data_IF_519677356731
#
_entry.id   IF_519677356731
#
_cell.length_a   1.000
_cell.length_b   1.000
_cell.length_c   1.000
_cell.angle_alpha   90.00
_cell.angle_beta   90.00
_cell.angle_gamma   90.00
#
_symmetry.space_group_name_H-M   'P 1'
#
loop_
_entity.id
_entity.type
_entity.pdbx_description
1 polymer ?
#
# COMPACT_ATOMS: atom_id res chain seq x y z
N UNK A 1 1.02 -5.86 -14.12
CA UNK A 1 1.16 -5.50 -13.01
C UNK A 1 1.61 -4.22 -12.15
N UNK A 2 3.45 -4.73 -11.94
CA UNK A 2 4.14 -4.14 -11.46
C UNK A 2 4.29 -2.33 -12.60
N UNK A 3 4.17 -2.65 -13.48
CA UNK A 3 4.58 -0.93 -14.46
C UNK A 3 3.44 -0.12 -13.92
N UNK A 4 2.41 -0.74 -14.46
CA UNK A 4 1.05 0.22 -14.13
C UNK A 4 1.30 0.33 -12.61
N UNK A 5 1.14 -0.44 -11.78
CA UNK A 5 1.25 0.07 -10.34
C UNK A 5 2.35 1.42 -9.84
N UNK A 6 2.94 1.76 -10.75
CA UNK A 6 4.67 2.46 -10.74
C UNK A 6 4.14 3.61 -11.31
N UNK A 7 3.36 3.11 -12.57
CA UNK A 7 3.58 4.43 -13.64
C UNK A 7 1.98 5.73 -13.35
N UNK A 8 1.09 4.81 -13.00
CA UNK A 8 0.15 5.53 -12.83
C UNK A 8 0.06 6.81 -11.67
N UNK A 9 0.44 6.46 -10.24
CA UNK A 9 0.87 6.95 -9.13
C UNK A 9 2.12 8.31 -9.27
N UNK A 10 2.93 8.11 -10.14
CA UNK A 10 3.86 8.67 -10.68
C UNK A 10 2.91 9.85 -11.41
N UNK A 11 2.43 9.63 -12.44
CA UNK A 11 1.94 10.51 -13.48
C UNK A 11 1.21 11.74 -12.91
N UNK A 12 -0.06 11.19 -11.77
CA UNK A 12 -1.13 11.55 -10.59
C UNK A 12 -0.08 12.86 -9.83
N UNK A 13 1.14 12.00 -9.38
CA UNK A 13 2.01 12.64 -8.09
C UNK A 13 2.60 14.40 -8.92
N UNK A 14 2.93 14.29 -9.89
CA UNK A 14 3.73 15.09 -11.35
C UNK A 14 2.26 15.84 -12.15
N UNK A 15 1.32 15.47 -12.30
CA UNK A 15 0.47 16.19 -12.68
C UNK A 15 -0.50 17.23 -11.44
N UNK A 16 -0.74 16.80 -10.06
CA UNK A 16 -1.70 17.01 -9.44
C UNK A 16 -0.59 18.33 -8.43
N UNK A 17 -1.86 19.12 -7.68
CA UNK A 17 -0.84 20.28 -7.11
C UNK A 17 -0.52 19.95 -5.65
N UNK A 18 0.73 20.59 -5.18
CA UNK A 18 1.16 19.57 -3.68
C UNK A 18 -0.01 19.80 -3.07
N UNK A 19 -0.62 20.88 -2.26
CA UNK A 19 -1.56 20.50 -1.54
C UNK A 19 -2.97 19.42 -1.67
N UNK A 20 -3.31 18.74 -2.56
CA UNK A 20 -4.50 17.84 -3.52
C UNK A 20 -3.76 16.52 -3.61
N UNK A 21 -1.96 16.18 -3.62
CA UNK A 21 -1.46 15.17 -4.27
C UNK A 21 -1.28 13.97 -3.35
N UNK A 22 -1.45 13.96 -1.85
CA UNK A 22 -2.11 12.88 -1.41
C UNK A 22 -3.32 12.31 -1.35
N UNK A 23 -4.65 13.47 -1.33
CA UNK A 23 -5.79 13.03 -1.59
C UNK A 23 -5.62 12.24 -3.46
N UNK A 24 -5.32 13.20 -4.04
CA UNK A 24 -5.32 12.07 -5.72
C UNK A 24 -4.48 10.86 -5.45
N UNK A 25 -3.29 10.29 -4.63
CA UNK A 25 -2.88 9.22 -4.67
C UNK A 25 -3.24 8.61 -3.91
N UNK A 26 -3.96 8.45 -2.74
CA UNK A 26 -4.80 7.77 -2.30
C UNK A 26 -5.77 7.85 -2.68
N UNK A 27 -6.72 8.36 -3.79
CA UNK A 27 -7.87 8.13 -4.89
C UNK A 27 -7.28 6.38 -5.20
N UNK A 28 -6.34 6.68 -6.58
CA UNK A 28 -5.80 5.74 -7.06
C UNK A 28 -5.62 4.42 -6.14
N UNK A 29 -5.31 4.57 -4.69
CA UNK A 29 -5.45 3.08 -4.19
C UNK A 29 -6.99 2.50 -3.65
N UNK A 30 -7.80 3.38 -3.09
CA UNK A 30 -9.49 3.23 -3.50
C UNK A 30 -9.71 2.96 -4.94
N UNK A 31 -9.01 3.44 -5.92
CA UNK A 31 -10.04 2.99 -7.01
C UNK A 31 -9.35 1.69 -7.40
N UNK A 32 -8.31 0.91 -6.98
CA UNK A 32 -8.12 -0.15 -6.94
C UNK A 32 -8.71 -1.23 -6.07
N UNK A 33 -9.35 -1.09 -4.96
CA UNK A 33 -10.37 -1.81 -4.36
C UNK A 33 -11.70 -1.39 -5.09
N UNK A 34 -12.47 -0.39 -5.06
CA UNK A 34 -13.21 -0.17 -5.90
C UNK A 34 -13.77 -0.83 -7.48
N UNK A 35 -12.50 -1.05 -7.71
CA UNK A 35 -12.21 -2.19 -9.24
C UNK A 35 -12.42 -3.26 -8.64
N UNK A 36 -12.04 -4.13 -7.52
CA UNK A 36 -12.45 -5.49 -7.09
C UNK A 36 -14.25 -5.58 -7.02
N UNK A 37 -14.38 -4.78 -6.20
CA UNK A 37 -15.58 -4.75 -5.90
C UNK A 37 -16.73 -4.67 -7.26
N UNK A 38 -16.19 -4.24 -8.12
CA UNK A 38 -16.99 -3.51 -9.27
C UNK A 38 -16.46 -5.19 -10.37
N UNK A 39 -15.58 -5.51 -10.12
CA UNK A 39 -15.24 -6.91 -10.94
C UNK A 39 -16.19 -7.75 -10.09
N UNK A 40 -15.90 -8.29 -8.84
CA UNK A 40 -17.24 -8.99 -8.03
C UNK A 40 -18.68 -9.29 -8.44
N UNK A 41 -19.15 -7.91 -8.69
CA UNK A 41 -20.52 -7.77 -9.54
C UNK A 41 -20.58 -8.12 -10.52
N UNK A 42 -19.49 -8.11 -11.39
CA UNK A 42 -20.08 -8.46 -12.95
C UNK A 42 -19.62 -9.64 -13.27
N UNK A 43 -18.93 -10.38 -11.98
CA UNK A 43 -18.46 -11.91 -12.13
C UNK A 43 -20.15 -12.71 -11.90
N UNK A 44 -20.96 -12.01 -10.50
CA UNK A 44 -22.02 -12.13 -9.90
C UNK A 44 -22.73 -12.48 -10.60
N UNK A 45 -23.14 -11.08 -11.73
CA UNK A 45 -23.74 -10.92 -12.46
C UNK A 45 -23.55 -11.85 -14.12
N UNK A 46 -22.91 -11.95 -14.22
CA UNK A 46 -23.03 -13.17 -15.49
C UNK A 46 -22.33 -14.87 -15.14
N UNK A 47 -22.24 -15.32 -13.94
CA UNK A 47 -21.98 -16.26 -13.55
C UNK A 47 -22.99 -17.41 -13.89
N UNK A 48 -24.54 -17.04 -14.13
CA UNK A 48 -25.66 -17.88 -14.66
C UNK A 48 -25.39 -18.13 -16.03
N UNK A 49 -24.79 -17.38 -16.80
CA UNK A 49 -24.74 -17.79 -18.10
C UNK A 49 -23.53 -18.74 -18.49
N UNK A 50 -24.05 -19.84 -19.38
CA UNK A 50 -23.71 -20.73 -19.59
C UNK A 50 -22.04 -20.74 -20.64
N UNK A 51 -21.55 -19.30 -20.99
CA UNK A 51 -20.36 -18.62 -21.28
C UNK A 51 -20.29 -17.04 -20.79
N UNK A 52 -20.76 -17.08 -19.66
CA UNK A 52 -20.69 -16.21 -18.30
C UNK A 52 -18.92 -15.60 -18.18
N UNK A 53 -18.29 -16.85 -18.10
CA UNK A 53 -16.29 -16.78 -18.01
C UNK A 53 -15.67 -15.91 -18.86
N UNK A 54 -16.17 -15.50 -20.12
CA UNK A 54 -15.61 -15.43 -21.72
C UNK A 54 -16.34 -13.96 -21.13
N UNK A 55 -17.03 -13.36 -20.34
CA UNK A 55 -17.53 -11.53 -20.24
C UNK A 55 -17.33 -11.34 -18.98
N UNK A 56 -17.13 -12.08 -17.82
CA UNK A 56 -15.85 -11.63 -16.90
C UNK A 56 -14.83 -11.21 -17.23
N UNK A 57 -14.13 -12.22 -17.72
CA UNK A 57 -12.29 -11.80 -18.46
C UNK A 57 -12.58 -10.41 -19.43
N UNK A 58 -13.07 -10.58 -20.07
CA UNK A 58 -13.87 -9.53 -21.09
C UNK A 58 -13.92 -8.31 -20.92
N UNK A 59 -14.58 -7.98 -19.62
CA UNK A 59 -14.95 -7.02 -19.53
C UNK A 59 -14.20 -5.78 -18.75
N UNK A 60 -12.72 -6.75 -18.42
CA UNK A 60 -11.82 -6.27 -18.37
C UNK A 60 -10.70 -5.19 -19.32
N UNK A 61 -11.02 -5.92 -20.65
CA UNK A 61 -10.82 -4.82 -21.94
C UNK A 61 -11.72 -3.72 -21.78
N UNK A 62 -12.68 -3.79 -21.51
CA UNK A 62 -13.47 -2.28 -21.70
C UNK A 62 -12.78 -1.20 -20.51
N UNK A 63 -12.57 -1.63 -19.45
CA UNK A 63 -11.88 -0.38 -19.05
C UNK A 63 -10.68 -0.22 -19.19
N UNK A 64 -9.29 -1.06 -19.89
CA UNK A 64 -8.25 -0.85 -20.49
C UNK A 64 -8.74 -0.39 -21.94
N UNK A 65 -9.61 -0.05 -22.34
CA UNK A 65 -9.74 0.56 -23.91
C UNK A 65 -10.06 1.72 -23.50
N UNK A 66 -10.96 1.96 -22.30
CA UNK A 66 -11.59 3.35 -21.88
C UNK A 66 -10.03 3.77 -21.21
N UNK A 67 -9.12 3.43 -20.57
CA UNK A 67 -7.77 4.00 -20.17
C UNK A 67 -7.20 4.44 -21.33
N UNK A 68 -6.96 3.70 -22.31
CA UNK A 68 -6.26 3.39 -23.76
C UNK A 68 -6.80 5.00 -24.30
N UNK A 69 -8.06 5.03 -24.52
CA UNK A 69 -8.43 6.16 -24.96
C UNK A 69 -8.44 7.59 -24.25
N UNK A 70 -8.49 7.48 -23.18
CA UNK A 70 -8.56 8.30 -22.12
C UNK A 70 -6.95 9.05 -22.26
N UNK A 71 -5.74 7.95 -22.07
CA UNK A 71 -4.56 8.01 -22.39
C UNK A 71 -4.49 9.61 -23.24
N UNK A 72 -4.79 8.94 -24.91
CA UNK A 72 -4.57 10.41 -25.99
C UNK A 72 -4.93 11.30 -25.55
N UNK A 73 -6.21 12.17 -24.68
CA UNK A 73 -6.09 12.95 -24.50
C UNK A 73 -5.99 13.17 -22.94
N UNK A 74 -4.81 12.90 -22.31
CA UNK A 74 -3.88 13.37 -20.96
C UNK A 74 -2.60 14.26 -21.65
N UNK A 75 -2.57 15.23 -20.99
CA UNK A 75 -1.26 15.80 -20.82
C UNK A 75 -0.09 14.95 -20.78
N UNK A 76 0.92 14.98 -21.44
CA UNK A 76 2.53 14.80 -21.10
C UNK A 76 2.54 15.13 -19.59
N UNK A 77 3.56 14.55 -18.64
CA UNK A 77 3.43 14.80 -17.76
C UNK A 77 5.17 16.01 -17.45
N UNK A 78 5.02 17.11 -17.21
CA UNK A 78 5.75 18.34 -17.16
C UNK A 78 7.23 17.85 -16.69
N UNK A 79 7.75 17.28 -15.69
CA UNK A 79 8.18 16.89 -14.99
C UNK A 79 9.26 15.97 -16.59
N UNK A 80 8.70 15.18 -17.25
CA UNK A 80 9.23 14.13 -18.29
C UNK A 80 9.36 15.31 -19.60
N UNK A 81 8.68 16.58 -20.08
CA UNK A 81 8.82 17.06 -20.56
C UNK A 81 10.00 18.00 -20.37
N UNK A 82 10.41 18.54 -19.06
CA UNK A 82 11.47 19.02 -18.96
C UNK A 82 12.97 18.30 -18.78
N UNK A 83 12.86 16.96 -18.48
CA UNK A 83 13.56 16.43 -18.51
C UNK A 83 14.09 15.78 -20.37
N UNK A 84 13.13 16.23 -20.96
CA UNK A 84 13.51 15.97 -22.79
C UNK A 84 14.19 17.21 -22.76
N UNK A 85 14.30 18.07 -22.68
CA UNK A 85 14.23 19.25 -22.69
C UNK A 85 13.47 19.77 -23.75
N UNK A 86 12.07 19.82 -23.67
CA UNK A 86 10.69 20.84 -24.15
C UNK A 86 10.21 21.42 -23.32
N UNK A 87 11.03 22.31 -22.65
CA UNK A 87 10.56 23.62 -21.87
C UNK A 87 8.94 24.04 -22.23
N UNK A 88 8.96 24.58 -23.05
CA UNK A 88 8.07 25.44 -24.08
C UNK A 88 6.47 24.43 -23.71
N UNK A 89 6.80 23.28 -24.13
CA UNK A 89 5.61 22.15 -23.78
C UNK A 89 5.04 22.09 -22.48
N UNK A 90 6.22 21.77 -21.50
CA UNK A 90 5.95 21.56 -20.24
C UNK A 90 5.38 22.73 -19.38
N UNK A 91 5.52 24.27 -19.84
CA UNK A 91 5.10 25.39 -19.57
C UNK A 91 3.54 25.59 -19.85
N UNK A 92 3.83 25.19 -21.23
CA UNK A 92 2.33 25.27 -21.92
C UNK A 92 1.33 23.94 -21.00
N UNK A 93 1.85 23.11 -20.45
CA UNK A 93 0.95 21.91 -19.52
C UNK A 93 0.91 22.27 -18.28
N UNK A 94 1.89 22.77 -17.39
CA UNK A 94 1.83 23.99 -16.07
C UNK A 94 0.65 24.68 -16.87
N UNK A 95 0.56 25.37 -17.57
CA UNK A 95 -0.38 26.59 -17.30
C UNK A 95 -1.56 25.94 -17.77
N UNK A 96 -2.00 24.96 -18.00
CA UNK A 96 -3.17 24.11 -18.48
C UNK A 96 -3.18 23.28 -17.37
N UNK A 97 -2.11 23.15 -16.22
CA UNK A 97 -2.81 22.26 -15.04
C UNK A 97 -3.21 23.46 -13.67
N UNK A 98 -2.37 24.27 -13.73
CA UNK A 98 -2.08 25.21 -12.51
C UNK A 98 -2.72 26.16 -13.19
N UNK A 99 -3.36 27.20 -13.75
CA UNK A 99 -3.74 27.88 -14.21
C UNK A 99 -2.65 29.02 -14.82
N UNK A 100 -2.49 30.48 -14.61
CA UNK A 100 -1.17 31.37 -15.55
C UNK A 100 -0.27 31.60 -14.20
N UNK A 101 -0.21 31.14 -12.72
CA UNK A 101 0.67 31.91 -12.07
C UNK A 101 1.68 31.43 -11.26
N UNK A 102 2.74 31.59 -10.99
CA UNK A 102 4.31 31.31 -10.93
C UNK A 102 4.63 30.14 -11.64
N UNK A 103 4.37 29.46 -12.56
CA UNK A 103 4.66 28.29 -13.56
C UNK A 103 6.53 28.27 -13.77
N UNK A 104 6.84 29.68 -13.83
CA UNK A 104 8.23 29.76 -14.03
C UNK A 104 8.90 29.32 -13.05
N UNK A 105 8.58 29.83 -11.63
CA UNK A 105 9.18 29.08 -10.77
C UNK A 105 9.09 27.39 -10.54
N UNK A 106 7.86 27.07 -10.67
CA UNK A 106 7.72 25.82 -10.49
C UNK A 106 8.72 25.25 -11.56
N UNK A 107 8.79 25.52 -12.81
CA UNK A 107 9.37 25.31 -13.68
C UNK A 107 11.01 24.66 -13.54
N UNK A 108 11.38 25.95 -12.67
CA UNK A 108 12.96 26.10 -11.99
C UNK A 108 12.88 25.01 -11.09
N UNK A 109 12.23 24.81 -10.22
CA UNK A 109 11.83 23.73 -8.99
C UNK A 109 12.48 22.25 -9.51
N UNK A 110 11.56 22.46 -10.59
CA UNK A 110 11.59 20.91 -11.32
C UNK A 110 12.93 20.71 -12.03
N UNK A 111 13.71 21.88 -12.27
CA UNK A 111 14.82 21.79 -13.18
C UNK A 111 16.12 21.04 -12.00
N UNK A 112 16.32 22.31 -11.10
CA UNK A 112 16.94 21.93 -9.71
C UNK A 112 16.55 20.43 -9.07
N UNK A 113 15.20 20.00 -9.13
CA UNK A 113 14.88 18.43 -8.86
C UNK A 113 15.42 17.58 -9.54
N UNK A 114 16.19 17.68 -11.27
CA UNK A 114 16.07 16.78 -12.09
C UNK A 114 17.55 16.59 -11.59
N UNK A 115 18.35 17.48 -11.70
CA UNK A 115 19.63 17.87 -11.84
C UNK A 115 20.06 17.08 -10.36
N UNK A 116 19.58 17.19 -9.31
CA UNK A 116 19.37 16.62 -8.08
C UNK A 116 19.38 14.80 -8.32
N UNK A 117 18.33 14.62 -9.28
CA UNK A 117 18.51 12.68 -9.63
C UNK A 117 19.33 12.65 -10.40
N UNK A 118 19.83 13.44 -11.16
CA UNK A 118 21.29 13.21 -12.25
C UNK A 118 22.69 12.78 -11.06
N UNK A 119 22.68 13.11 -10.41
CA UNK A 119 23.59 12.92 -8.81
C UNK A 119 23.16 11.52 -7.91
N UNK A 120 22.22 10.87 -8.31
CA UNK A 120 21.94 9.56 -7.92
C UNK A 120 22.59 8.52 -7.32
N UNK A 121 23.04 7.89 -6.35
CA UNK A 121 23.22 6.92 -5.82
C UNK A 121 24.27 6.01 -6.69
N UNK A 122 25.03 5.23 -7.19
CA UNK A 122 25.14 4.12 -7.50
C UNK A 122 24.79 3.05 -6.75
N UNK A 123 24.26 1.97 -6.74
CA UNK A 123 24.02 1.27 -5.94
C UNK A 123 25.02 0.28 -5.27
N UNK A 124 26.55 0.37 -5.71
CA UNK A 124 27.53 0.17 -4.84
C UNK A 124 27.76 1.00 -3.32
N UNK A 125 27.20 2.51 -3.64
CA UNK A 125 27.22 3.80 -2.88
C UNK A 125 26.23 3.37 -1.83
N UNK A 126 24.91 3.25 -2.46
CA UNK A 126 23.86 2.81 -1.35
C UNK A 126 24.39 1.60 -0.40
N UNK A 127 24.42 0.21 -1.07
CA UNK A 127 24.96 -0.69 0.13
C UNK A 127 26.37 -0.69 0.77
N UNK A 128 26.65 0.47 0.53
CA UNK A 128 27.90 1.20 1.68
C UNK A 128 27.35 2.17 2.85
N UNK A 129 25.97 3.17 2.22
CA UNK A 129 25.61 3.97 3.48
C UNK A 129 24.91 3.41 4.20
N UNK A 130 24.97 3.24 5.81
CA UNK A 130 24.29 2.91 6.66
C UNK A 130 23.01 3.29 6.34
N UNK A 131 23.02 4.79 7.03
CA UNK A 131 21.82 5.53 7.12
C UNK A 131 20.84 4.75 6.10
N UNK A 132 20.63 4.50 4.67
CA UNK A 132 20.19 4.31 3.54
C UNK A 132 20.11 2.55 3.49
N UNK A 133 20.56 2.00 3.97
CA UNK A 133 20.69 0.54 4.46
C UNK A 133 19.17 0.40 5.36
N UNK A 134 19.63 1.18 6.59
CA UNK A 134 18.74 1.05 7.72
C UNK A 134 17.38 1.34 6.90
N UNK A 135 16.94 2.71 6.65
CA UNK A 135 15.76 2.75 5.34
C UNK A 135 15.51 1.56 4.65
N UNK A 136 16.36 1.29 3.68
CA UNK A 136 15.81 0.32 3.17
C UNK A 136 15.65 -1.07 3.51
N UNK A 137 16.11 -1.85 4.55
CA UNK A 137 15.49 -2.50 5.67
C UNK A 137 14.12 -2.91 6.06
N UNK A 138 14.06 -1.48 6.53
CA UNK A 138 12.69 -0.77 7.11
C UNK A 138 11.38 -1.21 6.23
N UNK A 139 11.88 -0.47 4.78
CA UNK A 139 10.99 0.03 3.79
C UNK A 139 10.51 -1.56 2.85
N UNK A 140 11.87 -2.40 2.65
CA UNK A 140 11.93 -3.51 1.97
C UNK A 140 11.34 -4.69 3.35
N UNK A 141 11.66 -4.36 4.65
CA UNK A 141 10.99 -5.08 5.57
C UNK A 141 9.28 -5.13 5.93
N UNK A 142 8.53 -3.84 5.54
CA UNK A 142 7.41 -3.34 5.38
C UNK A 142 6.53 -4.10 4.59
N UNK A 143 7.33 -3.74 3.15
CA UNK A 143 6.72 -4.49 2.32
C UNK A 143 6.59 -5.76 2.18
N UNK A 144 7.42 -6.88 2.66
CA UNK A 144 7.66 -8.23 2.81
C UNK A 144 6.25 -8.73 4.22
N UNK A 145 6.10 -7.53 5.15
CA UNK A 145 5.18 -7.74 5.67
C UNK A 145 3.96 -7.93 5.38
N UNK A 146 3.68 -6.72 4.34
CA UNK A 146 2.25 -6.94 3.84
C UNK A 146 1.74 -8.11 3.25
N UNK A 147 2.83 -8.92 2.71
CA UNK A 147 2.08 -10.10 2.11
C UNK A 147 2.45 -11.29 3.04
N UNK A 148 3.61 -11.23 3.65
CA UNK A 148 3.67 -12.62 4.48
C UNK A 148 2.70 -12.55 5.61
N UNK A 149 1.86 -11.71 5.72
CA UNK A 149 0.58 -11.45 6.59
C UNK A 149 -0.61 -12.14 5.78
N UNK A 150 -0.66 -12.30 4.73
CA UNK A 150 -1.46 -13.75 3.81
C UNK A 150 -2.23 -12.52 3.41
N UNK A 151 -2.73 -11.59 2.90
CA UNK A 151 -3.79 -11.09 2.39
C UNK A 151 -4.05 -11.38 1.30
N UNK A 152 -3.50 -12.01 0.25
CA UNK A 152 -4.00 -11.82 -1.28
C UNK A 152 -4.23 -13.64 -1.40
N UNK A 153 -3.57 -14.61 -0.33
CA UNK A 153 -4.00 -15.26 0.14
C UNK A 153 -5.57 -15.43 0.56
N UNK A 154 -5.52 -15.20 1.66
CA UNK A 154 -7.04 -14.92 2.48
C UNK A 154 -7.81 -14.28 1.59
N UNK A 155 -7.57 -13.46 0.21
CA UNK A 155 -8.90 -12.95 -0.43
C UNK A 155 -8.80 -14.21 -2.03
N UNK A 156 -7.93 -14.65 -1.93
CA UNK A 156 -8.26 -15.87 -3.08
C UNK A 156 -8.86 -17.09 -2.80
N UNK A 157 -8.92 -17.74 -1.70
CA UNK A 157 -9.29 -18.47 -0.82
C UNK A 157 -10.66 -18.62 0.38
N UNK A 158 -11.17 -16.94 0.18
CA UNK A 158 -11.73 -16.39 1.03
C UNK A 158 -13.04 -17.24 0.82
N UNK A 159 -13.73 -17.04 0.04
CA UNK A 159 -14.81 -18.01 -1.09
C UNK A 159 -15.06 -19.45 -0.48
N UNK A 160 -13.69 -20.21 -0.49
CA UNK A 160 -12.96 -21.94 0.14
C UNK A 160 -13.17 -21.82 1.83
N UNK A 161 -12.84 -20.79 1.97
CA UNK A 161 -12.86 -20.63 3.48
C UNK A 161 -13.96 -20.50 4.19
N UNK A 162 -14.66 -19.99 3.60
CA UNK A 162 -16.21 -19.58 4.17
C UNK A 162 -17.31 -20.49 3.64
N UNK A 163 -17.46 -21.92 2.71
CA UNK A 163 -17.73 -22.57 2.13
C UNK A 163 -16.94 -24.12 3.18
N UNK A 164 -15.93 -23.83 3.56
CA UNK A 164 -15.42 -25.31 4.49
C UNK A 164 -15.61 -24.44 5.95
N UNK A 165 -16.10 -23.13 6.13
CA UNK A 165 -16.53 -22.64 7.53
C UNK A 165 -18.04 -23.35 7.78
N UNK A 166 -18.71 -24.53 6.61
CA UNK A 166 -19.93 -24.30 6.45
C UNK A 166 -20.85 -22.86 6.27
N UNK A 167 -21.04 -22.02 5.69
CA UNK A 167 -21.85 -21.20 5.04
C UNK A 167 -22.32 -21.83 3.63
N UNK A 168 -22.92 -23.00 3.71
CA UNK A 168 -22.65 -23.34 2.15
C UNK A 168 -23.81 -24.73 1.81
N UNK A 169 -23.20 -25.60 3.23
CA UNK A 169 -23.98 -26.95 2.94
C UNK A 169 -25.76 -27.27 3.57
N UNK A 170 -25.82 -27.95 3.09
CA UNK A 170 -27.30 -28.65 3.32
C UNK A 170 -28.41 -28.35 4.49
N UNK A 171 -28.02 -27.13 5.12
CA UNK A 171 -28.83 -26.75 6.25
C UNK A 171 -29.54 -25.58 5.95
N UNK A 172 -30.85 -25.15 6.15
CA UNK A 172 -31.86 -23.98 5.61
C UNK A 172 -31.09 -22.72 5.82
N UNK A 173 -29.83 -22.65 5.99
CA UNK A 173 -29.00 -21.24 6.88
C UNK A 173 -29.28 -20.59 5.51
N UNK A 174 -30.62 -19.77 5.26
CA UNK A 174 -30.82 -18.38 4.11
C UNK A 174 -29.84 -17.41 4.24
N UNK A 175 -28.51 -17.52 4.85
CA UNK A 175 -27.99 -16.34 5.02
C UNK A 175 -27.38 -15.69 3.25
N UNK A 176 -27.56 -16.33 2.11
CA UNK A 176 -27.45 -15.02 1.35
C UNK A 176 -28.65 -15.49 -0.31
N UNK A 177 -29.54 -14.92 -0.44
CA UNK A 177 -30.93 -14.65 -1.50
C UNK A 177 -30.34 -15.54 -2.59
N UNK A 178 -28.94 -16.08 -3.22
CA UNK A 178 -28.50 -16.84 -4.02
C UNK A 178 -28.21 -17.93 -3.68
N UNK A 179 -28.36 -18.63 -5.56
CA UNK A 179 -28.06 -19.74 -5.89
C UNK A 179 -26.31 -20.46 -4.93
N UNK A 180 -26.45 -21.84 -4.60
CA UNK A 180 -25.35 -22.39 -3.82
C UNK A 180 -24.04 -22.62 -3.92
N UNK A 181 -24.25 -22.43 -5.33
CA UNK A 181 -22.99 -22.20 -6.59
C UNK A 181 -22.63 -21.18 -6.78
N UNK A 182 -23.32 -20.02 -6.85
CA UNK A 182 -22.89 -18.34 -7.22
C UNK A 182 -22.36 -18.06 -5.21
N UNK A 183 -22.93 -18.59 -4.12
CA UNK A 183 -21.95 -17.85 -2.97
C UNK A 183 -20.88 -17.49 -2.98
N UNK A 184 -19.56 -18.29 -3.52
CA UNK A 184 -18.05 -18.08 -3.62
C UNK A 184 -18.14 -16.50 -4.06
N UNK A 185 -18.68 -16.13 -5.00
CA UNK A 185 -18.49 -14.81 -5.94
C UNK A 185 -19.57 -13.84 -4.92
N UNK A 186 -20.54 -13.58 -4.32
CA UNK A 186 -20.86 -13.03 -3.12
C UNK A 186 -20.65 -12.84 -2.46
N UNK A 187 -19.98 -13.74 -1.29
CA UNK A 187 -18.84 -13.79 -0.21
C UNK A 187 -17.36 -13.23 -0.71
N UNK A 188 -17.09 -13.49 -2.09
CA UNK A 188 -16.04 -12.23 -2.68
C UNK A 188 -16.18 -10.65 -2.35
N UNK A 189 -17.33 -10.50 -2.78
CA UNK A 189 -18.06 -9.31 -2.97
C UNK A 189 -17.94 -8.11 -1.86
N UNK A 190 -18.49 -9.35 -0.56
CA UNK A 190 -18.28 -8.90 1.09
C UNK A 190 -16.98 -8.71 1.61
N UNK A 191 -15.93 -9.75 1.04
CA UNK A 191 -14.42 -9.41 1.64
C UNK A 191 -13.82 -7.78 0.72
N UNK A 192 -14.04 -7.90 -0.72
CA UNK A 192 -13.49 -6.56 -1.13
C UNK A 192 -14.05 -5.19 -0.77
N UNK A 193 -15.28 -5.41 -0.40
CA UNK A 193 -16.09 -4.41 0.46
C UNK A 193 -15.71 -3.74 1.84
N UNK A 194 -15.63 -5.04 2.82
CA UNK A 194 -14.95 -4.88 4.45
C UNK A 194 -13.37 -4.39 4.31
N UNK A 195 -12.94 -4.87 2.99
CA UNK A 195 -11.22 -3.98 2.65
C UNK A 195 -11.40 -2.68 2.70
N UNK A 196 -12.33 -2.20 1.78
CA UNK A 196 -12.96 -1.09 1.35
C UNK A 196 -13.17 0.13 2.24
N UNK A 197 -13.74 -0.77 3.35
CA UNK A 197 -14.15 0.22 4.41
C UNK A 197 -13.05 0.41 4.98
N UNK A 198 -12.42 -0.53 5.25
CA UNK A 198 -11.01 -0.27 6.19
C UNK A 198 -10.00 0.73 5.18
N UNK A 199 -9.96 0.85 4.24
CA UNK A 199 -9.06 1.70 3.33
C UNK A 199 -9.94 3.11 3.48
N UNK A 200 -10.94 3.59 4.05
CA UNK A 200 -11.75 4.73 4.38
C UNK A 200 -10.99 5.18 5.22
N UNK A 201 -11.77 4.35 6.45
CA UNK A 201 -10.77 4.30 7.81
C UNK A 201 -9.67 4.74 7.70
N UNK A 202 -8.63 4.01 7.19
CA UNK A 202 -7.43 4.36 7.07
C UNK A 202 -6.92 5.40 6.75
N UNK A 203 -7.55 6.20 5.86
CA UNK A 203 -7.48 7.40 4.77
C UNK A 203 -7.99 8.53 5.57
N UNK A 204 -8.68 8.58 6.36
CA UNK A 204 -9.33 9.28 7.22
C UNK A 204 -8.87 9.54 8.10
N UNK A 205 -7.78 8.34 9.08
CA UNK A 205 -7.29 7.79 10.34
C UNK A 205 -5.94 8.78 10.33
N UNK A 206 -5.16 8.43 8.97
CA UNK A 206 -3.83 8.68 8.85
C UNK A 206 -3.00 10.12 8.88
N UNK A 207 -4.51 10.44 8.79
CA UNK A 207 -3.81 12.64 8.89
C UNK A 207 -3.43 12.59 10.41
N UNK A 208 -4.42 12.21 11.19
CA UNK A 208 -4.94 12.32 12.51
C UNK A 208 -3.89 11.02 13.58
N UNK A 209 -3.89 10.18 13.13
CA UNK A 209 -3.16 9.25 14.07
C UNK A 209 -1.53 9.05 13.58
N UNK A 210 -0.94 9.03 12.55
CA UNK A 210 0.20 9.28 12.31
C UNK A 210 0.57 7.75 11.53
N UNK A 211 1.81 7.44 11.14
CA UNK A 211 2.00 6.46 10.18
C UNK A 211 2.29 4.79 11.32
N UNK A 212 3.16 5.12 11.95
CA UNK A 212 3.46 4.13 13.02
C UNK A 212 2.35 3.53 14.09
N UNK A 213 1.43 4.23 14.88
CA UNK A 213 0.20 3.48 15.13
C UNK A 213 -0.76 3.18 14.99
N UNK A 214 -0.59 3.62 13.58
CA UNK A 214 -1.72 2.57 12.21
C UNK A 214 -1.10 1.23 11.98
N UNK A 215 0.27 1.85 11.62
CA UNK A 215 0.48 0.06 11.57
C UNK A 215 0.65 -0.68 12.42
N UNK A 216 0.99 -0.85 13.61
CA UNK A 216 1.32 -1.49 14.57
C UNK A 216 -0.53 -1.92 15.01
N UNK A 217 -1.44 -0.84 15.18
CA UNK A 217 -2.81 -1.41 15.54
C UNK A 217 -3.32 -2.32 14.32
N UNK A 218 -3.06 -1.76 12.90
CA UNK A 218 -3.11 -3.05 12.12
C UNK A 218 -2.61 -4.13 12.29
N UNK A 219 -1.13 -4.69 12.71
CA UNK A 219 -0.59 -5.43 13.01
C UNK A 219 -1.53 -6.26 13.94
N UNK A 220 -2.00 -5.67 15.11
CA UNK A 220 -2.47 -5.94 16.43
C UNK A 220 -4.03 -6.90 16.01
N UNK A 221 -4.95 -5.87 15.40
CA UNK A 221 -6.02 -6.62 15.08
C UNK A 221 -5.96 -7.60 14.18
N UNK A 222 -4.95 -7.32 13.00
CA UNK A 222 -5.10 -8.91 11.95
C UNK A 222 -4.32 -9.98 12.89
N UNK A 223 -3.48 -9.82 13.59
CA UNK A 223 -2.94 -10.96 14.54
C UNK A 223 -4.31 -11.92 15.21
N UNK A 224 -4.90 -11.10 15.94
CA UNK A 224 -5.97 -11.30 16.41
C UNK A 224 -7.41 -12.11 15.87
N UNK A 225 -7.36 -11.40 14.77
CA UNK A 225 -8.28 -11.66 13.83
C UNK A 225 -8.16 -13.02 13.22
N UNK A 226 -6.65 -12.84 12.54
CA UNK A 226 -6.24 -14.74 12.09
C UNK A 226 -6.50 -15.34 12.56
N UNK A 227 -6.07 -15.11 14.74
CA UNK A 227 -6.13 -16.24 15.47
C UNK A 227 -7.52 -16.63 15.88
N UNK A 228 -8.64 -15.32 15.87
CA UNK A 228 -9.73 -16.21 15.83
C UNK A 228 -10.74 -16.43 14.76
N UNK A 229 -10.08 -16.50 13.54
CA UNK A 229 -9.98 -17.37 12.41
C UNK A 229 -9.28 -18.57 12.31
N UNK A 230 -8.74 -18.98 12.85
CA UNK A 230 -7.91 -19.93 12.53
C UNK A 230 -8.65 -21.50 14.13
N UNK A 231 -8.77 -20.40 15.23
CA UNK A 231 -9.90 -20.70 16.14
C UNK A 231 -11.24 -21.20 16.02
N UNK A 232 -11.61 -20.13 15.10
CA UNK A 232 -13.00 -20.80 14.36
C UNK A 232 -12.73 -22.39 13.62
N UNK A 233 -12.03 -22.28 12.54
CA UNK A 233 -11.75 -23.82 12.16
C UNK A 233 -11.55 -24.89 13.11
N UNK A 234 -10.01 -24.50 14.27
CA UNK A 234 -10.33 -25.39 15.02
C UNK A 234 -11.63 -25.97 15.91
N UNK A 235 -12.62 -25.13 16.19
CA UNK A 235 -13.74 -25.62 16.82
C UNK A 235 -14.76 -26.01 16.00
N UNK A 236 -14.73 -26.48 14.88
CA UNK A 236 -15.56 -26.76 14.09
C UNK A 236 -15.58 -28.30 13.91
N UNK A 237 -14.19 -28.86 14.12
CA UNK A 237 -14.37 -29.99 14.19
C UNK A 237 -14.63 -31.04 15.67
N UNK A 238 -15.56 -30.51 16.13
CA UNK A 238 -16.26 -31.06 17.27
C UNK A 238 -17.87 -31.47 17.27
N UNK A 239 -18.40 -32.47 16.95
CA UNK A 239 -19.90 -32.88 16.79
C UNK A 239 -20.85 -32.15 17.18
N UNK A 240 -20.74 -30.89 17.86
CA UNK A 240 -21.33 -30.20 18.55
C UNK A 240 -22.01 -28.81 17.75
N UNK A 241 -23.72 -29.17 17.40
CA UNK A 241 -24.38 -28.51 16.74
C UNK A 241 -24.43 -27.07 17.28
N UNK A 242 -24.36 -26.44 18.59
CA UNK A 242 -24.23 -25.44 19.48
C UNK A 242 -22.88 -24.50 19.19
N UNK A 243 -21.75 -25.46 19.18
CA UNK A 243 -20.50 -24.79 18.76
C UNK A 243 -20.24 -25.03 17.27
N UNK A 244 -20.88 -25.72 15.93
CA UNK A 244 -21.06 -25.46 14.75
C UNK A 244 -21.38 -23.85 14.35
N UNK A 245 -22.49 -23.00 15.52
CA UNK A 245 -22.59 -21.78 15.23
C UNK A 245 -21.74 -20.66 15.77
N UNK A 246 -21.13 -21.11 16.90
CA UNK A 246 -20.28 -20.39 17.56
C UNK A 246 -18.85 -20.27 16.49
N UNK A 247 -18.36 -21.58 15.78
CA UNK A 247 -17.42 -21.60 15.43
C UNK A 247 -17.41 -21.16 13.83
N UNK A 248 -18.44 -20.92 13.23
CA UNK A 248 -19.40 -19.67 12.01
C UNK A 248 -18.89 -18.28 12.08
N UNK A 249 -19.50 -18.24 13.57
CA UNK A 249 -19.12 -16.71 13.87
C UNK A 249 -17.87 -16.03 14.23
N UNK A 250 -17.23 -17.04 14.80
CA UNK A 250 -15.68 -16.74 14.80
C UNK A 250 -14.85 -16.67 13.50
N UNK A 251 -15.40 -17.52 12.82
CA UNK A 251 -14.54 -17.40 11.26
C UNK A 251 -14.66 -16.26 10.56
N UNK A 252 -16.18 -16.00 10.57
CA UNK A 252 -16.82 -14.55 9.78
C UNK A 252 -16.11 -13.56 10.94
N UNK A 253 -16.12 -13.21 11.86
CA UNK A 253 -16.00 -12.11 12.46
C UNK A 253 -13.89 -11.61 12.24
N UNK A 254 -13.69 -13.03 12.24
CA UNK A 254 -12.03 -13.22 12.42
C UNK A 254 -11.47 -12.49 10.56
N UNK A 255 -12.63 -13.12 9.59
CA UNK A 255 -12.06 -12.97 8.04
C UNK A 255 -12.74 -11.72 8.16
N UNK A 256 -13.43 -11.16 8.66
CA UNK A 256 -13.78 -9.40 8.37
C UNK A 256 -12.92 -8.73 8.86
N UNK A 257 -13.15 -9.33 10.56
CA UNK A 257 -12.08 -7.95 10.96
C UNK A 257 -10.68 -8.05 10.48
N UNK A 258 -10.01 -9.27 9.67
CA UNK A 258 -8.52 -9.32 9.38
C UNK A 258 -8.46 -8.09 8.00
N UNK A 259 -9.55 -8.62 7.46
CA UNK A 259 -9.91 -7.24 6.29
C UNK A 259 -9.61 -5.76 6.00
N UNK A 260 -10.46 -5.86 7.29
CA UNK A 260 -11.07 -4.39 7.65
C UNK A 260 -9.22 -3.87 8.24
N UNK A 261 -9.20 -4.93 8.93
CA UNK A 261 -7.56 -3.86 10.00
C UNK A 261 -6.42 -3.78 9.10
N UNK A 262 -6.49 -4.78 8.07
CA UNK A 262 -5.79 -4.75 6.72
C UNK A 262 -5.76 -3.72 6.09
N UNK A 263 -7.02 -3.27 5.46
CA UNK A 263 -7.60 -2.64 4.87
C UNK A 263 -7.25 -0.62 5.32
N UNK A 264 -7.25 -0.91 6.81
CA UNK A 264 -7.28 0.81 7.29
C UNK A 264 -5.05 0.78 7.61
N UNK A 265 -4.34 0.10 7.21
CA UNK A 265 -3.23 0.31 7.50
C UNK A 265 -2.35 -0.48 6.27
N UNK A 266 -1.74 -2.04 6.99
CA UNK A 266 -1.22 -2.28 5.76
C UNK A 266 -1.37 -2.73 4.59
N UNK A 267 -2.69 -2.02 4.19
CA UNK A 267 -2.70 -2.28 2.49
C UNK A 267 -2.48 -0.82 1.97
N UNK A 268 -2.49 0.08 2.79
CA UNK A 268 -1.66 1.47 2.04
C UNK A 268 -0.67 2.05 2.56
N UNK A 269 -0.59 1.78 3.72
CA UNK A 269 0.94 2.52 4.45
C UNK A 269 2.33 2.21 4.22
N UNK A 270 2.35 0.76 3.69
CA UNK A 270 3.64 0.50 3.20
C UNK A 270 4.15 1.05 1.87
N UNK A 271 3.11 1.29 1.05
CA UNK A 271 3.27 1.81 -0.23
C UNK A 271 3.34 3.44 -0.41
N UNK A 272 2.71 4.48 0.98
CA UNK A 272 3.00 5.60 1.06
C UNK A 272 4.85 5.68 1.48
N UNK A 273 5.06 5.10 3.04
CA UNK A 273 6.30 5.14 3.59
C UNK A 273 7.03 4.29 2.53
N UNK A 274 7.23 3.89 1.70
CA UNK A 274 8.39 3.14 0.24
C UNK A 274 8.76 5.26 -0.71
N UNK A 275 7.70 5.68 -0.13
CA UNK A 275 7.85 6.97 -1.15
C UNK A 275 8.54 7.98 0.25
N UNK A 276 8.04 7.90 1.35
CA UNK A 276 8.89 8.58 2.64
C UNK A 276 10.40 8.41 3.28
N UNK A 277 10.43 6.80 2.77
CA UNK A 277 11.50 6.54 3.69
C UNK A 277 12.74 7.18 3.42
N UNK A 278 13.15 6.77 2.06
CA UNK A 278 14.15 7.23 1.48
C UNK A 278 14.75 8.60 0.91
N UNK A 279 16.18 9.07 1.36
CA UNK A 279 16.81 9.95 0.90
C UNK A 279 16.60 10.17 -0.38
N UNK A 280 16.55 11.08 -1.18
CA UNK A 280 16.41 11.69 -2.48
C UNK A 280 16.81 11.20 -3.52
N UNK A 281 18.80 11.27 -3.14
CA UNK A 281 19.73 10.08 -3.82
C UNK A 281 19.90 8.60 -4.16
N UNK A 282 18.57 8.52 -3.38
CA UNK A 282 19.19 6.87 -3.46
C UNK A 282 17.34 6.02 -3.77
N UNK A 283 16.41 7.26 -3.17
CA UNK A 283 14.87 7.04 -3.75
C UNK A 283 14.03 5.89 -4.54
N UNK A 284 14.88 6.38 -5.50
CA UNK A 284 14.20 5.37 -7.06
C UNK A 284 14.96 3.55 -6.85
N UNK A 285 15.91 3.75 -6.78
CA UNK A 285 16.28 2.71 -6.43
C UNK A 285 16.18 1.92 -5.03
N UNK A 286 16.29 2.35 -4.24
CA UNK A 286 15.49 1.65 -2.99
C UNK A 286 14.04 1.50 -2.85
N UNK A 287 12.99 2.17 -3.89
CA UNK A 287 11.78 2.62 -3.78
C UNK A 287 11.54 0.94 -4.89
N UNK A 288 12.62 0.73 -5.47
CA UNK A 288 12.31 -0.78 -6.81
C UNK A 288 12.26 -1.32 -6.17
N UNK A 289 14.02 -1.73 -5.28
CA UNK A 289 14.01 -2.70 -4.60
C UNK A 289 13.30 -3.42 -3.47
N UNK A 290 12.05 -2.37 -2.67
CA UNK A 290 11.06 -2.71 -1.56
C UNK A 290 10.29 -2.99 -2.77
N UNK A 291 9.63 -2.78 -3.59
CA UNK A 291 8.24 -2.94 -4.66
C UNK A 291 8.86 -4.48 -4.95
N UNK A 292 10.19 -4.58 -5.42
CA UNK A 292 10.48 -6.16 -6.14
C UNK A 292 10.37 -7.03 -4.75
N UNK A 293 10.57 -6.74 -3.89
CA UNK A 293 10.52 -7.68 -1.99
C UNK A 293 8.82 -7.56 -2.03
N UNK A 294 8.17 -7.23 -2.46
CA UNK A 294 7.07 -7.09 -1.70
C UNK A 294 6.22 -8.17 -3.07
N UNK A 295 6.78 -8.20 -4.20
CA UNK A 295 6.17 -9.15 -5.55
C UNK A 295 6.65 -10.37 -5.26
N UNK A 296 7.71 -10.45 -5.02
CA UNK A 296 8.83 -11.55 -4.56
C UNK A 296 8.03 -12.51 -3.30
N UNK A 297 8.07 -11.81 -2.18
CA UNK A 297 7.07 -12.49 -1.12
C UNK A 297 6.09 -12.91 -1.35
N UNK A 298 4.96 -11.75 -2.08
CA UNK A 298 3.22 -12.26 -2.82
C UNK A 298 3.71 -13.52 -3.77
N UNK A 299 4.56 -13.93 -4.29
CA UNK A 299 4.63 -15.16 -5.45
C UNK A 299 4.75 -15.99 -4.12
N UNK A 300 5.97 -16.28 -3.05
CA UNK A 300 6.25 -17.09 -2.16
C UNK A 300 4.94 -17.38 -1.41
N UNK A 301 3.99 -16.57 -0.62
CA UNK A 301 3.36 -16.63 0.04
C UNK A 301 1.67 -17.40 -0.76
N UNK A 302 1.79 -16.98 -1.69
CA UNK A 302 0.71 -17.73 -2.80
C UNK A 302 1.09 -18.89 -3.41
N UNK A 303 2.37 -18.98 -3.73
CA UNK A 303 2.58 -20.54 -4.24
C UNK A 303 2.87 -21.60 -2.83
N UNK A 304 3.06 -21.00 -1.51
CA UNK A 304 3.37 -22.21 -0.37
C UNK A 304 2.35 -22.50 0.34
N UNK A 305 1.12 -21.19 -0.03
CA UNK A 305 -0.32 -21.33 0.49
C UNK A 305 -0.95 -22.91 1.04
N UNK A 306 -1.03 -23.46 -0.24
CA UNK A 306 -1.78 -24.62 -0.19
C UNK A 306 -1.14 -25.43 -0.06
N UNK A 307 0.43 -25.97 -0.18
CA UNK A 307 1.31 -27.30 0.51
C UNK A 307 0.88 -26.63 2.03
N UNK A 308 0.82 -25.53 2.39
CA UNK A 308 0.52 -25.71 3.84
C UNK A 308 -0.53 -26.00 4.23
N UNK A 309 -1.36 -25.83 3.50
CA UNK A 309 -3.11 -26.16 4.15
C UNK A 309 -3.17 -27.65 3.94
N UNK A 310 -2.65 -28.45 2.83
CA UNK A 310 -2.42 -29.77 2.87
C UNK A 310 -1.62 -30.66 4.01
N UNK A 311 -0.78 -30.06 4.36
CA UNK A 311 0.35 -30.29 5.40
C UNK A 311 -0.45 -30.48 6.92
N UNK A 312 0.38 -31.22 7.85
CA UNK A 312 -0.25 -31.68 9.19
C UNK A 312 -0.47 -29.89 9.61
N UNK A 313 -0.51 -28.84 9.50
CA UNK A 313 -0.97 -27.77 10.24
C UNK A 313 -2.47 -27.57 9.70
N UNK A 314 -2.69 -28.05 8.75
CA UNK A 314 -4.51 -27.58 8.14
C UNK A 314 -4.55 -26.32 8.07
N UNK A 315 -6.02 -26.19 7.98
CA UNK A 315 -6.38 -24.87 7.56
C UNK A 315 -6.18 -24.12 8.98
N UNK A 316 -6.73 -24.63 10.16
CA UNK A 316 -5.88 -23.65 11.43
C UNK A 316 -4.67 -23.13 11.80
N UNK A 317 -4.04 -24.48 11.55
CA UNK A 317 -2.45 -24.14 11.86
C UNK A 317 -2.09 -22.97 11.15
N UNK A 318 -2.48 -22.95 9.72
CA UNK A 318 -1.61 -21.77 8.78
C UNK A 318 -2.51 -20.79 9.01
N UNK A 319 -3.98 -20.45 9.51
CA UNK A 319 -4.08 -19.12 9.75
C UNK A 319 -3.36 -18.50 11.42
N UNK A 320 -3.22 -19.61 12.26
CA UNK A 320 -2.36 -19.34 13.59
C UNK A 320 -0.61 -19.24 13.24
N UNK A 321 0.01 -19.60 12.54
CA UNK A 321 1.19 -19.15 11.71
C UNK A 321 1.28 -17.93 10.65
N UNK A 322 0.28 -17.21 9.97
CA UNK A 322 -0.42 -16.15 10.20
C UNK A 322 -0.30 -15.01 10.44
N UNK A 323 -1.23 -15.43 12.12
CA UNK A 323 -1.33 -14.80 13.42
C UNK A 323 -0.13 -14.52 13.46
N UNK A 324 1.23 -15.65 14.08
CA UNK A 324 2.44 -15.58 14.83
C UNK A 324 3.08 -14.43 13.93
N UNK A 325 3.22 -14.34 12.33
CA UNK A 325 4.18 -13.54 11.88
C UNK A 325 3.42 -12.26 11.64
N UNK A 326 1.96 -11.97 12.07
CA UNK A 326 1.26 -10.48 12.51
C UNK A 326 2.38 -10.30 13.73
N UNK A 327 2.21 -10.93 14.62
CA UNK A 327 2.41 -10.92 16.01
C UNK A 327 4.16 -10.40 15.61
N UNK A 328 5.15 -10.83 15.23
CA UNK A 328 6.88 -10.62 15.32
C UNK A 328 6.77 -9.66 14.48
N UNK A 329 5.97 -8.75 13.24
CA UNK A 329 5.75 -7.73 12.11
C UNK A 329 5.34 -7.23 13.62
N UNK A 330 4.51 -6.78 14.26
CA UNK A 330 3.90 -6.09 15.24
C UNK A 330 5.23 -5.89 16.21
N UNK A 331 5.63 -6.63 16.79
CA UNK A 331 7.26 -6.60 17.36
C UNK A 331 8.18 -5.98 16.94
N UNK A 332 8.28 -6.24 15.85
CA UNK A 332 9.15 -5.90 15.10
C UNK A 332 9.20 -4.15 14.56
N UNK A 333 7.70 -3.76 14.01
CA UNK A 333 7.48 -2.29 13.86
C UNK A 333 7.76 -1.78 14.86
N UNK A 334 7.10 -2.25 16.58
CA UNK A 334 7.34 -1.41 17.48
C UNK A 334 8.50 -1.26 17.70
N UNK A 335 9.62 -2.36 17.34
CA UNK A 335 11.13 -1.83 18.01
C UNK A 335 11.57 -0.55 16.97
N UNK A 336 11.40 -0.82 15.54
CA UNK A 336 11.97 -0.85 14.42
C UNK A 336 11.42 0.79 13.64
N UNK A 337 10.43 0.91 13.88
CA UNK A 337 9.32 1.97 12.78
C UNK A 337 9.45 3.10 13.74
N UNK A 338 10.28 4.52 13.39
CA UNK A 338 9.85 5.10 13.97
C UNK A 338 8.84 6.09 13.33
N UNK A 339 7.90 7.13 14.02
CA UNK A 339 6.90 8.31 13.56
C UNK A 339 7.66 9.13 12.30
N UNK A 340 6.69 9.17 11.03
CA UNK A 340 7.60 9.50 10.03
C UNK A 340 6.04 11.09 9.88
N UNK A 341 4.98 10.77 10.55
CA UNK A 341 3.85 11.90 10.03
C UNK A 341 4.44 13.43 10.92
N UNK A 342 4.36 14.14 10.17
CA UNK A 342 5.01 16.13 10.17
C UNK A 342 6.17 15.92 10.14
N UNK A 343 6.77 15.06 9.26
CA UNK A 343 8.44 15.01 9.20
C UNK A 343 8.66 15.94 7.75
N UNK A 344 9.67 16.27 7.70
CA UNK A 344 9.97 17.07 6.23
C UNK A 344 10.78 15.71 5.69
N UNK A 345 10.95 15.34 4.47
CA UNK A 345 12.22 14.50 3.70
C UNK A 345 13.09 14.38 4.36
N UNK A 346 13.95 15.52 5.09
CA UNK A 346 15.13 16.22 5.39
C UNK A 346 15.41 15.88 6.75
N UNK A 347 14.33 15.93 7.76
CA UNK A 347 14.34 15.18 9.14
C UNK A 347 14.04 13.53 9.18
N UNK A 348 13.11 13.00 8.58
CA UNK A 348 13.58 11.34 8.09
C UNK A 348 14.55 11.43 7.72
N UNK A 349 15.70 11.94 6.80
CA UNK A 349 16.71 10.90 6.79
C UNK A 349 17.56 11.26 7.88
N UNK A 350 17.42 12.83 8.52
CA UNK A 350 18.53 13.03 9.60
C UNK A 350 18.32 11.41 10.49
N UNK A 351 16.92 11.40 10.91
CA UNK A 351 16.51 10.41 12.12
C UNK A 351 17.06 9.24 11.48
N UNK A 352 17.37 8.50 10.63
CA UNK A 352 17.88 7.31 9.88
C UNK A 352 19.53 7.71 10.01
N UNK A 353 20.40 8.94 9.83
CA UNK A 353 21.32 9.15 10.39
C UNK A 353 21.98 8.84 11.91
N UNK A 354 20.60 9.37 12.36
CA UNK A 354 21.19 9.22 14.07
C UNK A 354 20.79 8.03 14.50
N UNK A 355 19.69 7.11 13.61
CA UNK A 355 19.93 5.88 13.95
C UNK A 355 20.58 4.57 13.83
N UNK A 356 21.51 5.18 12.57
CA UNK A 356 22.65 4.94 12.17
C UNK A 356 24.10 4.66 12.98
N UNK A 357 24.08 5.85 13.90
CA UNK A 357 24.65 6.40 14.37
C UNK A 357 26.14 7.04 13.61
N UNK A 358 25.84 7.59 12.69
CA UNK A 358 25.98 8.70 12.04
C UNK A 358 26.00 10.33 13.00
N UNK A 359 26.86 10.72 13.79
CA UNK A 359 26.58 12.19 14.11
C UNK A 359 26.99 12.92 12.73
N UNK A 360 25.52 13.88 11.97
CA UNK A 360 26.25 14.73 11.30
C UNK A 360 27.21 16.01 11.64
N UNK A 361 28.07 16.11 11.49
CA UNK A 361 29.26 17.14 11.42
C UNK A 361 28.63 18.49 10.47
N UNK A 362 27.51 18.12 10.02
CA UNK A 362 26.90 19.32 9.41
C UNK A 362 25.74 20.50 9.62
N UNK A 363 25.86 21.18 11.05
CA UNK A 363 25.10 22.29 11.39
C UNK A 363 26.19 23.45 11.69
N UNK A 364 27.70 23.89 11.39
CA UNK A 364 27.99 25.21 11.32
C UNK A 364 28.70 25.56 10.32
N UNK A 365 27.21 26.18 9.90
CA UNK A 365 27.91 27.08 8.53
C UNK A 365 26.51 28.32 7.60
N UNK A 366 25.53 28.38 8.72
CA UNK A 366 24.53 29.19 7.92
C UNK A 366 24.01 30.33 9.32
N UNK A 367 24.86 30.86 10.09
CA UNK A 367 24.71 31.97 10.74
C UNK A 367 24.36 33.38 10.07
N UNK A 368 23.40 33.22 9.63
CA UNK A 368 22.62 34.63 8.87
C UNK A 368 23.58 36.02 9.79
N UNK A 369 24.66 36.38 9.09
CA UNK A 369 25.36 37.92 9.20
C UNK A 369 24.47 38.78 9.21
N UNK A 370 23.39 39.21 10.31
CA UNK A 370 22.65 40.35 10.81
C UNK A 370 23.71 41.34 11.53
N UNK A 371 24.36 41.95 10.64
CA UNK A 371 24.71 43.57 11.21
C UNK A 371 25.53 44.44 10.55
N UNK A 372 24.41 45.10 9.52
CA UNK A 372 24.67 46.55 8.88
C UNK A 372 24.28 47.63 9.98
N UNK A 373 24.96 48.00 10.75
CA UNK A 373 25.21 49.22 11.00
C UNK A 373 26.18 49.90 11.86
N UNK A 374 27.15 50.61 11.33
CA UNK A 374 27.70 51.99 11.93
C UNK A 374 28.87 52.23 11.02
N UNK A 375 28.35 53.23 10.69
CA UNK A 375 29.43 54.47 9.06
C UNK A 375 30.25 54.97 10.73
N UNK A 376 31.16 55.64 9.96
CA UNK A 376 31.55 57.10 10.18
C UNK A 376 32.84 56.95 11.24
N UNK A 377 34.03 57.21 10.54
CA UNK A 377 35.30 58.30 11.29
C UNK A 377 35.60 57.74 12.03
N UNK A 378 36.83 57.74 12.32
CA UNK A 378 38.55 58.70 12.31
C UNK A 378 39.83 57.70 12.00
N UNK A 379 40.28 59.11 11.05
CA UNK A 379 41.88 59.19 11.10
C UNK A 379 42.88 58.27 10.93
N UNK A 380 43.72 57.53 9.84
CA UNK A 380 44.95 57.46 9.55
C UNK A 380 45.46 58.27 8.18
#
# INVERSE_FOLDING_TARGET
IGFASHTVPVYLAECSKADIRGTVVGCFNAFVVFGQILASLLDGAFFYLDDGWRYMLGFGAVFSLLQLVGMVFLPESPRWLVRRGEDDKALAVLRKLRGTANNEREMDEIRDALDEQASELSIRQILRSRPVMYALGLGSGIMALQQLVGINTVMYYSATILKDAGFGGNGDGKLCCCNKDALPIWLSLSTSCSQFLGILIGQKLSDRMGRRPLLLSSCAIAALALALLGGGFAAKNRDDPTLSRASQALTLTGLVGYLVAFGWGLATLPWTLNGELYPMAARSTCAGISTMTNWLFNFIVAGSFLTLVETPLETQGTFWLLSCIAVAGFVWLWVYMPETRGKTLGEINQMFEDLAGVRSSFSAGHSVGSDAEFFTLNSG
#
